data_IF_356395697541
#
_entry.id   IF_356395697541
#
_cell.length_a   1.000
_cell.length_b   1.000
_cell.length_c   1.000
_cell.angle_alpha   90.00
_cell.angle_beta   90.00
_cell.angle_gamma   90.00
#
_symmetry.space_group_name_H-M   'P 1'
#
loop_
_entity.id
_entity.type
_entity.pdbx_description
1 polymer ?
#
# COMPACT_ATOMS: atom_id res chain seq x y z
N UNK A 1 -1.59 22.46 1.93
CA UNK A 1 -0.92 21.12 1.26
C UNK A 1 -0.84 19.87 1.76
N UNK A 2 -0.67 19.36 3.21
CA UNK A 2 -1.00 18.59 3.25
C UNK A 2 -2.66 17.78 3.67
N UNK A 3 -3.44 18.87 3.42
CA UNK A 3 -4.80 18.35 3.37
C UNK A 3 -5.09 17.35 2.00
N UNK A 4 -4.85 18.11 0.93
CA UNK A 4 -4.77 17.60 -0.27
C UNK A 4 -3.95 16.12 -0.48
N UNK A 5 -2.94 16.04 0.38
CA UNK A 5 -2.35 14.79 0.15
C UNK A 5 -2.96 14.11 1.05
N UNK A 6 -3.39 13.88 2.19
CA UNK A 6 -4.36 13.10 2.53
C UNK A 6 -5.54 12.81 2.11
N UNK A 7 -6.60 13.85 1.62
CA UNK A 7 -7.73 13.50 0.65
C UNK A 7 -6.85 12.48 -0.34
N UNK A 8 -6.11 12.92 -1.30
CA UNK A 8 -5.41 11.63 -2.29
C UNK A 8 -5.21 10.22 -1.89
N UNK A 9 -3.98 10.55 -0.70
CA UNK A 9 -4.04 9.14 0.21
C UNK A 9 -5.39 8.28 0.55
N UNK A 10 -6.44 8.83 0.57
CA UNK A 10 -7.72 8.06 1.06
C UNK A 10 -8.47 7.83 -0.02
N UNK A 11 -8.40 8.41 -1.21
CA UNK A 11 -8.62 7.70 -2.23
C UNK A 11 -7.96 6.80 -3.04
N UNK A 12 -6.23 6.80 -2.66
CA UNK A 12 -5.96 6.03 -3.33
C UNK A 12 -5.92 4.49 -2.39
N UNK A 13 -6.49 4.64 -0.71
CA UNK A 13 -6.31 3.43 -0.13
C UNK A 13 -7.90 2.66 -0.30
N UNK A 14 -8.94 3.83 -0.65
CA UNK A 14 -10.02 2.83 -1.59
C UNK A 14 -10.09 2.33 -2.69
N UNK A 15 -9.77 2.98 -3.41
CA UNK A 15 -9.34 2.53 -5.19
C UNK A 15 -8.63 1.37 -5.02
N UNK A 16 -7.69 1.22 -4.22
CA UNK A 16 -6.80 -0.33 -3.68
C UNK A 16 -7.47 -1.13 -3.10
N UNK A 17 -8.90 -0.88 -2.06
CA UNK A 17 -9.08 -1.77 -1.32
C UNK A 17 -10.64 -2.13 -2.27
N UNK A 18 -10.84 -1.44 -3.25
CA UNK A 18 -11.70 -1.55 -4.17
C UNK A 18 -11.42 -2.85 -5.30
N UNK A 19 -10.20 -2.17 -5.92
CA UNK A 19 -9.78 -3.38 -6.38
C UNK A 19 -9.22 -4.28 -6.18
N UNK A 20 -8.57 -4.45 -5.19
CA UNK A 20 -8.51 -6.02 -4.47
C UNK A 20 -9.43 -6.59 -4.42
N UNK A 21 -10.58 -6.16 -3.74
CA UNK A 21 -12.11 -6.93 -3.28
C UNK A 21 -12.99 -7.19 -4.63
N UNK A 22 -12.49 -6.30 -5.41
CA UNK A 22 -13.27 -7.15 -7.06
C UNK A 22 -13.22 -8.36 -7.46
N UNK A 23 -14.20 -9.59 -7.99
CA UNK A 23 -14.09 -10.68 -8.45
C UNK A 23 -12.87 -10.75 -9.50
N UNK A 24 -13.56 -9.64 -10.78
CA UNK A 24 -12.92 -9.24 -12.03
C UNK A 24 -12.93 -7.87 -11.80
N UNK A 25 -11.57 -7.79 -11.39
CA UNK A 25 -10.90 -5.90 -11.61
C UNK A 25 -10.34 -6.10 -13.29
N UNK A 26 -10.89 -4.76 -13.81
CA UNK A 26 -10.32 -4.25 -15.46
C UNK A 26 -9.29 -4.63 -15.63
N UNK A 27 -9.43 -5.38 -16.60
CA UNK A 27 -7.46 -5.66 -17.04
C UNK A 27 -6.90 -4.68 -17.17
N UNK A 28 -5.72 -4.87 -16.59
CA UNK A 28 -4.28 -3.65 -16.82
C UNK A 28 -4.12 -3.96 -18.31
N UNK A 29 -2.87 -2.91 -19.04
CA UNK A 29 -2.40 -3.55 -19.96
C UNK A 29 -0.75 -4.35 -20.16
N UNK A 30 -0.85 -5.28 -20.62
CA UNK A 30 0.44 -6.03 -20.09
C UNK A 30 -0.03 -7.05 -18.72
N UNK A 31 -1.64 -7.35 -18.79
CA UNK A 31 -2.15 -8.16 -17.58
C UNK A 31 -0.69 -8.54 -16.66
N UNK A 32 -0.47 -7.59 -15.78
CA UNK A 32 0.43 -7.92 -14.60
C UNK A 32 -0.55 -8.95 -13.37
N UNK A 33 0.87 -9.72 -13.02
CA UNK A 33 0.10 -10.55 -12.09
C UNK A 33 -0.10 -9.88 -10.62
N UNK A 34 -1.42 -10.77 -9.75
CA UNK A 34 -2.02 -9.68 -8.73
C UNK A 34 -1.20 -9.17 -7.77
N UNK A 35 0.12 -9.61 -7.73
CA UNK A 35 1.30 -9.76 -6.80
C UNK A 35 2.21 -8.30 -7.75
N UNK A 36 2.67 -8.26 -8.82
CA UNK A 36 2.49 -7.26 -9.05
C UNK A 36 1.53 -5.86 -8.66
N UNK A 37 0.49 -6.43 -9.11
CA UNK A 37 -0.27 -4.91 -8.62
C UNK A 37 -0.34 -4.25 -7.24
N UNK A 38 -0.38 -5.70 -6.68
CA UNK A 38 0.01 -5.45 -4.78
C UNK A 38 1.15 -4.41 -4.48
N UNK A 39 2.18 -5.07 -4.98
CA UNK A 39 3.33 -4.35 -4.69
C UNK A 39 3.78 -3.17 -5.21
N UNK A 40 3.41 -2.63 -6.39
CA UNK A 40 3.21 -1.46 -6.61
C UNK A 40 1.88 -0.19 -6.11
N UNK A 41 0.55 -0.79 -5.90
CA UNK A 41 0.02 -0.35 -5.22
C UNK A 41 0.46 0.02 -3.70
N UNK A 42 1.17 -0.85 -2.78
CA UNK A 42 1.76 -0.73 -1.57
C UNK A 42 2.68 -0.07 -1.72
N UNK A 43 3.22 0.33 -2.96
CA UNK A 43 4.47 0.91 -3.02
C UNK A 43 4.00 2.45 -3.03
N UNK A 44 3.47 2.92 -4.07
CA UNK A 44 2.39 4.20 -4.03
C UNK A 44 1.86 4.77 -2.50
N UNK A 45 1.11 4.09 -1.93
CA UNK A 45 0.61 3.84 -0.32
C UNK A 45 1.83 4.35 0.48
N UNK A 46 2.97 4.04 0.31
CA UNK A 46 3.69 4.06 1.66
C UNK A 46 3.79 5.73 1.10
N UNK A 47 4.60 5.99 -0.16
CA UNK A 47 5.00 7.13 -0.23
C UNK A 47 4.23 8.12 -0.58
N UNK A 48 2.51 8.11 -0.46
CA UNK A 48 1.85 8.86 0.02
C UNK A 48 1.36 9.20 0.90
N UNK A 49 2.06 8.01 2.10
CA UNK A 49 1.42 7.85 3.52
C UNK A 49 2.88 9.00 4.00
N UNK A 50 4.26 9.23 3.63
CA UNK A 50 5.04 9.30 4.17
C UNK A 50 5.40 10.89 3.55
N UNK A 51 4.31 11.20 2.78
CA UNK A 51 4.24 13.07 2.37
C UNK A 51 3.09 13.66 3.24
N UNK A 52 1.98 12.91 3.16
CA UNK A 52 0.57 12.92 4.09
C UNK A 52 0.73 13.37 5.04
N UNK A 53 1.86 12.70 5.96
CA UNK A 53 2.11 12.71 7.27
C UNK A 53 3.38 12.51 7.82
N UNK A 54 4.06 14.03 7.64
CA UNK A 54 5.75 14.22 7.76
C UNK A 54 6.51 13.58 9.24
N UNK A 55 5.41 14.05 10.13
CA UNK A 55 5.21 14.05 11.52
C UNK A 55 5.49 12.20 11.95
N UNK A 56 4.55 11.59 11.33
CA UNK A 56 4.40 10.17 11.43
C UNK A 56 5.64 9.34 11.64
N UNK A 57 5.43 8.43 13.45
CA UNK A 57 6.88 7.77 12.77
C UNK A 57 6.97 6.41 12.10
N UNK A 58 7.78 5.93 11.39
CA UNK A 58 8.20 4.77 10.18
C UNK A 58 7.24 3.91 11.13
N UNK A 59 7.71 3.44 12.17
CA UNK A 59 6.67 2.10 12.72
C UNK A 59 5.10 2.56 12.63
N UNK A 60 4.72 3.43 12.75
CA UNK A 60 3.38 3.55 12.43
C UNK A 60 2.55 3.75 11.29
N UNK A 61 3.79 4.55 10.20
CA UNK A 61 3.24 4.08 9.27
C UNK A 61 3.19 2.37 8.43
N UNK A 62 4.35 2.12 8.80
CA UNK A 62 4.74 -0.15 8.76
C UNK A 62 3.23 -0.59 9.52
N UNK A 63 2.62 -0.26 10.18
CA UNK A 63 1.73 -0.92 10.97
C UNK A 63 0.44 -0.68 10.23
N UNK A 64 -0.35 0.72 10.32
CA UNK A 64 -1.00 1.10 9.63
C UNK A 64 -1.22 0.58 8.22
N UNK A 65 -0.30 0.46 7.26
CA UNK A 65 -0.59 0.17 6.02
C UNK A 65 -0.09 -1.53 5.97
N UNK A 66 0.70 -2.19 6.68
CA UNK A 66 0.37 -4.01 6.68
C UNK A 66 -0.71 -4.34 7.18
N UNK A 67 -1.87 -3.78 8.53
CA UNK A 67 -2.67 -3.65 8.60
C UNK A 67 -3.94 -3.82 7.49
N UNK A 68 -3.63 -2.05 6.93
CA UNK A 68 -4.25 -2.37 5.65
C UNK A 68 -4.38 -3.37 4.60
N UNK A 69 -3.79 -4.26 4.06
CA UNK A 69 -3.12 -5.13 3.64
C UNK A 69 -3.50 -6.32 4.27
N UNK A 70 -3.61 -6.80 5.61
CA UNK A 70 -4.41 -7.84 6.28
C UNK A 70 -5.94 -7.81 6.08
N UNK A 71 -6.24 -6.20 6.84
CA UNK A 71 -7.56 -5.93 6.09
C UNK A 71 -8.43 -6.69 4.85
N UNK A 72 -7.34 -6.34 3.26
CA UNK A 72 -7.77 -7.25 2.08
C UNK A 72 -7.46 -8.40 1.99
N UNK A 73 -7.10 -9.26 2.57
CA UNK A 73 -6.67 -10.57 2.70
C UNK A 73 -7.63 -11.33 3.48
N UNK A 74 -8.51 -10.65 4.48
CA UNK A 74 -9.46 -11.02 5.35
C UNK A 74 -10.61 -11.05 4.67
N UNK A 75 -10.76 -9.54 4.10
CA UNK A 75 -11.83 -9.57 3.40
C UNK A 75 -12.13 -10.39 2.10
N UNK A 76 -10.84 -10.41 1.07
CA UNK A 76 -10.91 -11.46 0.17
C UNK A 76 -11.11 -13.08 0.21
N UNK A 77 -10.82 -13.51 2.03
CA UNK A 77 -10.99 -14.71 2.87
C UNK A 77 -12.46 -14.73 2.13
N UNK A 78 -13.84 -14.13 2.35
CA UNK A 78 -14.73 -14.16 2.40
C UNK A 78 -15.57 -14.77 1.29
N UNK A 79 -16.00 -15.83 1.45
CA UNK A 79 -16.75 -16.77 -0.12
C UNK A 79 -17.22 -15.92 -0.96
N UNK A 80 -18.14 -15.29 -0.45
CA UNK A 80 -19.30 -14.18 -1.14
C UNK A 80 -18.40 -13.98 -2.43
N UNK A 81 -17.31 -13.36 -2.43
CA UNK A 81 -16.69 -12.48 -2.98
C UNK A 81 -15.58 -13.51 -3.96
N UNK A 82 -15.60 -14.65 -4.08
CA UNK A 82 -15.00 -15.49 -5.00
C UNK A 82 -13.64 -14.56 -5.66
N UNK A 83 -12.54 -14.38 -4.52
CA UNK A 83 -11.40 -13.93 -4.53
C UNK A 83 -10.83 -15.06 -3.82
N UNK A 84 -8.95 -15.67 -4.22
CA UNK A 84 -8.53 -16.43 -3.32
C UNK A 84 -7.19 -15.21 -2.56
N UNK A 85 -7.36 -15.59 -1.08
CA UNK A 85 -6.95 -14.66 -0.28
C UNK A 85 -5.28 -16.02 -0.48
N UNK A 86 -4.11 -15.15 -0.02
CA UNK A 86 -3.09 -15.51 0.06
C UNK A 86 -2.48 -14.60 0.91
N UNK A 87 -1.48 -15.23 2.22
CA UNK A 87 -1.15 -14.83 2.97
C UNK A 87 0.53 -14.09 2.46
N UNK A 88 1.17 -14.81 1.25
CA UNK A 88 1.95 -14.61 0.87
C UNK A 88 1.83 -12.80 0.02
N UNK A 89 0.83 -12.57 -0.11
CA UNK A 89 0.75 -11.23 -0.78
C UNK A 89 0.59 -10.11 0.15
N UNK A 90 0.24 -10.52 1.35
CA UNK A 90 0.37 -9.61 2.31
C UNK A 90 1.74 -9.55 3.02
N UNK A 91 3.08 -10.66 2.74
CA UNK A 91 3.83 -10.45 3.02
C UNK A 91 4.81 -9.71 2.25
N UNK A 92 4.21 -10.07 0.76
CA UNK A 92 5.14 -9.00 -0.45
C UNK A 92 4.73 -7.49 -0.08
N UNK A 93 3.17 -7.21 0.12
CA UNK A 93 2.56 -5.59 0.63
C UNK A 93 3.69 -4.91 1.41
N UNK A 94 4.06 -6.01 2.91
CA UNK A 94 4.75 -5.72 3.86
C UNK A 94 6.45 -5.42 3.53
N UNK A 95 6.76 -6.36 2.50
CA UNK A 95 8.03 -5.97 1.86
C UNK A 95 8.29 -4.81 1.18
N UNK A 96 6.80 -4.77 -0.13
CA UNK A 96 7.11 -2.98 -0.20
C UNK A 96 7.31 -2.11 0.38
N UNK A 97 6.42 -1.86 1.48
CA UNK A 97 6.13 -0.88 2.24
C UNK A 97 7.82 -0.53 2.98
N UNK A 98 8.57 -1.48 3.78
CA UNK A 98 9.89 -1.81 3.92
C UNK A 98 10.68 -1.07 3.79
N UNK A 99 10.85 -1.58 2.34
CA UNK A 99 11.57 -1.20 1.09
C UNK A 99 11.58 0.29 0.97
N UNK A 100 10.33 0.99 0.48
CA UNK A 100 10.10 2.42 0.24
C UNK A 100 10.13 3.13 1.68
N UNK A 101 10.11 2.75 2.78
CA UNK A 101 10.70 3.28 4.23
C UNK A 101 11.81 3.04 4.39
N UNK A 102 12.60 2.57 3.94
CA UNK A 102 14.13 2.04 4.12
C UNK A 102 14.73 2.98 3.20
N UNK A 103 14.42 3.54 1.96
CA UNK A 103 14.83 4.37 0.80
C UNK A 103 14.36 5.05 1.27
N UNK A 104 13.54 5.64 1.98
CA UNK A 104 13.06 7.18 2.22
C UNK A 104 13.97 7.64 3.70
N UNK A 105 14.22 6.79 4.30
CA UNK A 105 15.48 6.84 5.68
C UNK A 105 16.39 7.22 5.09
N UNK A 106 17.34 6.20 3.89
CA UNK A 106 18.63 6.64 3.23
C UNK A 106 18.60 7.99 2.74
N UNK A 107 17.68 8.52 1.84
CA UNK A 107 17.51 9.89 1.35
C UNK A 107 17.78 10.84 2.35
N UNK A 108 16.93 10.51 3.86
CA UNK A 108 16.55 11.63 4.99
C UNK A 108 18.18 11.72 5.70
N UNK A 109 18.66 10.66 5.29
CA UNK A 109 20.26 10.84 6.27
C UNK A 109 21.12 11.20 5.22
N UNK A 110 21.37 11.19 3.83
CA UNK A 110 21.98 11.32 2.69
C UNK A 110 21.81 12.90 2.75
N UNK A 111 20.77 13.81 3.24
CA UNK A 111 20.68 14.96 3.16
C UNK A 111 20.99 16.02 4.01
N UNK A 112 22.42 16.80 3.83
CA UNK A 112 23.16 17.33 5.08
C UNK A 112 22.08 18.30 5.32
N UNK A 113 21.71 18.60 6.77
CA UNK A 113 21.37 19.31 7.30
C UNK A 113 21.32 21.11 7.12
N UNK A 114 20.99 21.80 5.72
CA UNK A 114 21.98 22.86 6.25
C UNK A 114 21.38 23.91 7.20
#
# INVERSE_FOLDING_TARGET
MHRSLRLVLWAALLFTFVMAVLPHPPQLPGQPTDKIQHILAFTVLTGLAIAAWPAATWLRLLLALSGFGVLIELVQAIPALHRSSDWRDWLADTGAILAVLAIAAAIRWCRPSR
#
